data_IF_698473976265
#
_entry.id   IF_698473976265
#
_cell.length_a   1.000
_cell.length_b   1.000
_cell.length_c   1.000
_cell.angle_alpha   90.00
_cell.angle_beta   90.00
_cell.angle_gamma   90.00
#
_symmetry.space_group_name_H-M   'P 1'
#
loop_
_entity.id
_entity.type
_entity.pdbx_description
1 polymer ?
#
# COMPACT_ATOMS: atom_id res chain seq x y z
N UNK A 1 -37.97 4.67 -23.37
CA UNK A 1 -38.33 3.67 -23.72
C UNK A 1 -37.52 2.06 -23.31
N UNK A 2 -38.37 1.94 -22.30
CA UNK A 2 -37.45 0.72 -21.33
C UNK A 2 -37.24 -0.47 -21.83
N UNK A 3 -35.82 -1.08 -22.27
CA UNK A 3 -35.62 -2.45 -23.11
C UNK A 3 -36.95 -3.82 -21.53
N UNK A 4 -37.24 -4.22 -22.74
CA UNK A 4 -37.94 -5.51 -22.50
C UNK A 4 -37.18 -6.40 -21.53
N UNK A 5 -35.90 -6.61 -21.48
CA UNK A 5 -34.92 -7.40 -21.28
C UNK A 5 -34.50 -6.63 -19.76
N UNK A 6 -34.57 -7.23 -18.65
CA UNK A 6 -34.03 -6.66 -17.23
C UNK A 6 -32.35 -6.56 -17.73
N UNK A 7 -31.71 -5.38 -17.25
CA UNK A 7 -30.16 -5.94 -16.64
C UNK A 7 -29.86 -6.86 -16.05
N UNK A 8 -29.32 -7.89 -16.92
CA UNK A 8 -28.21 -9.39 -15.80
C UNK A 8 -26.84 -8.16 -15.63
N UNK A 9 -27.20 -8.08 -14.73
CA UNK A 9 -25.90 -7.65 -13.58
C UNK A 9 -24.73 -8.63 -13.68
N UNK A 10 -23.87 -8.44 -14.03
CA UNK A 10 -22.87 -9.62 -14.36
C UNK A 10 -22.13 -10.42 -13.34
N UNK A 11 -22.64 -11.45 -13.35
CA UNK A 11 -22.31 -12.85 -11.66
C UNK A 11 -21.29 -12.31 -10.86
N UNK A 12 -20.15 -11.56 -11.34
CA UNK A 12 -19.17 -11.01 -10.97
C UNK A 12 -18.80 -9.52 -11.22
N UNK A 13 -18.98 -8.53 -10.01
CA UNK A 13 -19.33 -6.94 -9.97
C UNK A 13 -17.63 -6.92 -9.43
N UNK A 14 -16.84 -7.48 -10.59
CA UNK A 14 -15.41 -7.25 -10.47
C UNK A 14 -14.81 -6.04 -11.06
N UNK A 15 -14.34 -5.19 -10.38
CA UNK A 15 -13.79 -4.23 -10.84
C UNK A 15 -12.70 -4.19 -12.14
N UNK A 16 -11.70 -5.03 -12.35
CA UNK A 16 -10.78 -5.51 -12.98
C UNK A 16 -11.38 -6.11 -14.35
N UNK A 17 -12.56 -6.24 -14.46
CA UNK A 17 -13.40 -6.89 -15.50
C UNK A 17 -14.49 -5.80 -16.06
N UNK A 18 -14.82 -4.69 -15.00
CA UNK A 18 -15.47 -3.67 -15.52
C UNK A 18 -14.43 -2.85 -15.72
N UNK A 19 -13.69 -3.07 -16.64
CA UNK A 19 -13.33 -1.52 -17.48
C UNK A 19 -13.64 -1.61 -18.69
N UNK A 20 -14.56 -0.81 -18.78
CA UNK A 20 -15.36 -0.64 -19.89
C UNK A 20 -14.91 0.95 -20.38
N UNK A 21 -14.01 1.78 -20.37
CA UNK A 21 -12.75 2.33 -20.88
C UNK A 21 -11.46 1.60 -20.94
N UNK A 22 -10.83 2.46 -22.07
CA UNK A 22 -9.44 1.62 -22.53
C UNK A 22 -8.39 2.01 -21.48
N UNK A 23 -7.89 1.42 -21.04
CA UNK A 23 -6.80 2.13 -20.02
C UNK A 23 -7.03 2.13 -18.45
N UNK A 24 -8.30 1.88 -17.92
CA UNK A 24 -8.54 1.46 -16.96
C UNK A 24 -7.97 0.35 -16.03
N UNK A 25 -7.87 -1.05 -16.69
CA UNK A 25 -7.11 -2.00 -15.99
C UNK A 25 -5.75 -1.73 -15.72
N UNK A 26 -5.08 -0.97 -16.34
CA UNK A 26 -3.30 -0.67 -15.44
C UNK A 26 -3.46 0.01 -14.45
N UNK A 27 -4.97 1.24 -14.39
CA UNK A 27 -4.74 1.58 -13.18
C UNK A 27 -4.81 0.84 -11.81
N UNK A 28 -5.76 -0.03 -12.26
CA UNK A 28 -6.68 -1.01 -11.23
C UNK A 28 -5.37 -1.94 -10.89
N UNK A 29 -4.85 -2.23 -11.86
CA UNK A 29 -3.77 -3.42 -11.61
C UNK A 29 -2.23 -2.66 -10.69
N UNK A 30 -2.33 -1.48 -10.79
CA UNK A 30 -1.04 -0.86 -10.38
C UNK A 30 -1.28 -0.10 -8.97
N UNK A 31 -2.79 -0.19 -8.84
CA UNK A 31 -3.65 0.55 -7.26
C UNK A 31 -3.21 -1.25 -6.36
N UNK A 32 -3.85 -2.03 -6.68
CA UNK A 32 -3.57 -3.16 -6.21
C UNK A 32 -2.18 -3.70 -6.24
N UNK A 33 -1.32 -3.18 -7.23
CA UNK A 33 0.16 -3.66 -6.26
C UNK A 33 0.38 -2.98 -5.16
N UNK A 34 0.37 -1.49 -5.49
CA UNK A 34 0.82 -1.13 -4.32
C UNK A 34 0.13 -0.78 -3.34
N UNK A 35 -1.28 -1.64 -3.07
CA UNK A 35 -2.18 -1.78 -1.58
C UNK A 35 -1.22 -3.23 -1.50
N UNK A 36 -0.83 -4.02 -1.91
CA UNK A 36 -0.08 -5.35 -1.75
C UNK A 36 0.81 -5.18 -1.11
N UNK A 37 1.81 -4.25 -1.81
CA UNK A 37 3.06 -4.05 -0.99
C UNK A 37 3.33 -3.20 0.23
N UNK A 38 2.24 -2.07 0.27
CA UNK A 38 2.07 -1.65 1.37
C UNK A 38 1.63 -2.44 2.57
N UNK A 39 0.77 -3.45 2.54
CA UNK A 39 0.55 -4.50 3.50
C UNK A 39 2.04 -5.02 3.73
N UNK A 40 2.30 -6.03 2.71
CA UNK A 40 3.78 -6.61 3.33
C UNK A 40 5.16 -5.68 3.67
N UNK A 41 5.03 -4.91 3.40
CA UNK A 41 5.88 -3.88 3.85
C UNK A 41 5.57 -3.12 5.46
N UNK A 42 4.31 -3.26 5.46
CA UNK A 42 3.80 -3.18 7.11
C UNK A 42 3.85 -4.70 7.95
N UNK A 43 4.10 -5.67 7.39
CA UNK A 43 4.33 -6.94 8.59
C UNK A 43 5.94 -7.23 8.36
N UNK A 44 6.59 -6.90 7.30
CA UNK A 44 7.83 -7.03 7.48
C UNK A 44 8.36 -6.09 8.62
N UNK A 45 8.12 -4.69 8.72
CA UNK A 45 8.52 -3.79 9.39
C UNK A 45 8.09 -3.97 10.82
N UNK A 46 6.93 -4.89 11.23
CA UNK A 46 7.03 -5.45 12.18
C UNK A 46 7.91 -6.28 12.88
N UNK A 47 8.41 -7.20 11.49
CA UNK A 47 8.98 -8.47 12.05
C UNK A 47 10.60 -7.60 12.38
N UNK A 48 11.38 -6.75 11.76
CA UNK A 48 12.37 -6.10 11.68
C UNK A 48 12.75 -5.56 13.18
N UNK A 49 11.63 -4.86 13.59
CA UNK A 49 11.67 -3.86 14.49
C UNK A 49 11.71 -4.74 15.93
N UNK A 50 10.84 -5.78 16.07
CA UNK A 50 11.30 -7.41 16.82
C UNK A 50 12.38 -8.04 17.16
N UNK A 51 12.80 -7.66 15.85
CA UNK A 51 14.51 -8.70 15.63
C UNK A 51 15.62 -7.47 16.16
N UNK A 52 15.41 -6.53 15.82
CA UNK A 52 15.98 -4.96 15.99
C UNK A 52 16.47 -5.20 17.57
N UNK A 53 14.96 -4.93 18.63
CA UNK A 53 14.58 -4.89 19.78
C UNK A 53 15.57 -6.55 20.50
N UNK A 54 15.45 -7.36 20.19
CA UNK A 54 16.31 -8.72 20.65
C UNK A 54 17.89 -8.59 20.68
N UNK A 55 17.63 -8.18 19.50
CA UNK A 55 19.58 -7.46 18.98
C UNK A 55 19.95 -6.89 19.93
N UNK A 56 19.47 -5.49 19.98
CA UNK A 56 19.46 -4.79 21.51
C UNK A 56 19.79 -5.22 22.65
N UNK A 57 18.75 -5.86 23.17
CA UNK A 57 18.89 -6.81 24.59
C UNK A 57 20.23 -7.90 24.46
N UNK A 58 20.44 -8.26 23.35
CA UNK A 58 21.56 -9.58 23.07
C UNK A 58 22.64 -8.49 23.42
N UNK A 59 22.61 -7.39 23.35
CA UNK A 59 24.12 -6.98 23.03
C UNK A 59 25.04 -6.90 24.29
N UNK A 60 25.00 -6.86 25.37
CA UNK A 60 25.62 -7.48 26.94
C UNK A 60 26.51 -6.97 26.83
N UNK A 61 26.04 -5.40 26.93
CA UNK A 61 27.39 -3.72 26.60
C UNK A 61 28.80 -4.04 26.08
N UNK A 62 28.53 -5.08 24.52
CA UNK A 62 29.36 -4.70 23.83
C UNK A 62 29.24 -4.17 22.63
N UNK A 63 29.72 -2.58 23.36
CA UNK A 63 29.68 -1.30 22.55
C UNK A 63 29.36 -1.81 20.48
N UNK A 64 29.76 -2.24 20.31
CA UNK A 64 30.06 -2.71 18.20
C UNK A 64 28.52 -3.47 18.39
N UNK A 65 28.05 -4.44 18.81
CA UNK A 65 26.58 -4.97 19.07
C UNK A 65 25.13 -4.38 19.09
N UNK A 66 25.63 -3.05 20.06
CA UNK A 66 24.91 -1.99 20.56
C UNK A 66 24.42 -1.09 19.38
N UNK A 67 25.78 -0.75 18.87
CA UNK A 67 25.24 0.37 17.81
C UNK A 67 25.01 -0.44 16.27
N UNK A 68 25.12 -1.54 16.19
CA UNK A 68 24.86 -2.48 15.11
C UNK A 68 22.77 -2.55 14.99
N UNK A 69 22.91 -2.60 16.21
CA UNK A 69 21.29 -3.21 16.63
C UNK A 69 20.37 -1.81 16.39
N UNK A 70 21.21 -0.51 17.04
CA UNK A 70 20.43 0.94 16.83
C UNK A 70 20.36 1.26 15.16
N UNK A 71 21.52 1.15 14.47
CA UNK A 71 22.01 0.84 12.69
C UNK A 71 20.34 0.42 12.39
N UNK A 72 20.16 -0.68 13.19
CA UNK A 72 19.10 -1.68 12.53
C UNK A 72 17.29 -1.11 13.14
N UNK A 73 17.36 -0.35 14.07
CA UNK A 73 16.03 0.17 14.32
C UNK A 73 16.12 1.40 13.50
N UNK A 74 16.87 2.11 13.88
CA UNK A 74 16.93 3.53 12.57
C UNK A 74 16.19 2.76 11.25
N UNK A 75 17.02 1.87 10.04
CA UNK A 75 16.66 1.53 9.27
C UNK A 75 15.71 1.09 9.55
N UNK A 76 14.73 0.50 10.29
CA UNK A 76 13.56 -0.44 9.96
C UNK A 76 12.18 1.51 10.83
N UNK A 77 13.02 1.79 11.19
CA UNK A 77 12.24 3.46 11.36
C UNK A 77 11.87 4.55 9.84
N UNK A 78 13.29 4.08 9.42
CA UNK A 78 13.49 5.17 8.28
C UNK A 78 12.48 4.50 7.24
N UNK A 79 12.63 3.06 6.83
CA UNK A 79 11.63 2.31 6.03
C UNK A 79 10.08 2.58 6.53
N UNK A 80 9.47 2.37 7.89
CA UNK A 80 8.18 3.02 7.99
C UNK A 80 8.09 4.49 7.59
N UNK A 81 8.82 5.46 8.05
CA UNK A 81 8.52 6.90 7.40
C UNK A 81 8.59 6.69 5.92
N UNK A 82 9.20 6.28 5.09
CA UNK A 82 9.20 5.95 3.92
C UNK A 82 7.40 5.56 3.32
N UNK A 83 6.86 4.20 3.81
CA UNK A 83 5.98 4.03 3.73
C UNK A 83 4.76 4.55 3.83
N UNK A 84 4.56 5.91 5.28
CA UNK A 84 3.97 6.08 5.88
C UNK A 84 3.84 7.88 4.73
N UNK A 85 4.89 8.73 4.91
CA UNK A 85 5.07 9.60 3.52
C UNK A 85 4.29 8.83 2.08
N UNK A 86 4.51 8.07 1.76
CA UNK A 86 4.17 7.79 0.30
C UNK A 86 2.33 7.84 0.20
N UNK A 87 2.08 7.07 1.35
CA UNK A 87 0.29 7.14 1.50
C UNK A 87 0.17 8.37 2.01
N UNK A 88 0.72 9.02 2.33
CA UNK A 88 0.21 11.40 2.47
C UNK A 88 0.39 11.51 0.96
N UNK A 89 1.70 11.47 0.29
CA UNK A 89 1.64 12.33 -0.83
C UNK A 89 1.43 11.62 -1.52
N UNK A 90 0.64 10.26 -1.80
CA UNK A 90 -0.63 9.99 -2.42
C UNK A 90 -1.76 10.33 -2.10
N UNK A 91 -2.49 10.44 -1.17
CA UNK A 91 -3.59 11.45 -0.57
C UNK A 91 -3.15 12.96 -1.09
N UNK A 92 -2.59 13.59 -0.97
CA UNK A 92 -2.21 15.33 -1.50
C UNK A 92 -2.54 15.25 -3.06
N UNK A 93 -1.45 13.95 -3.75
CA UNK A 93 -1.32 14.05 -5.59
C UNK A 93 -2.75 13.96 -5.83
N UNK A 94 -3.87 12.68 -5.02
CA UNK A 94 -5.24 12.32 -5.26
C UNK A 94 -5.78 13.80 -5.20
N UNK A 95 -5.95 14.81 -4.15
CA UNK A 95 -6.73 15.95 -3.63
C UNK A 95 -6.16 16.77 -5.14
N UNK A 96 -5.13 16.77 -5.53
CA UNK A 96 -4.60 17.83 -6.81
C UNK A 96 -5.54 17.26 -7.97
N UNK A 97 -5.17 16.43 -8.16
CA UNK A 97 -5.65 15.35 -9.39
C UNK A 97 -7.05 15.00 -9.84
N UNK A 98 -7.35 15.05 -8.85
CA UNK A 98 -8.85 14.35 -8.39
C UNK A 98 -8.82 12.55 -8.91
N UNK A 99 -7.61 12.12 -9.40
CA UNK A 99 -7.39 10.66 -9.65
C UNK A 99 -7.27 9.91 -8.05
N UNK A 100 -8.57 9.19 -7.45
CA UNK A 100 -8.35 8.43 -6.41
C UNK A 100 -7.62 7.02 -6.71
N UNK A 101 -6.06 6.92 -6.75
CA UNK A 101 -4.95 6.16 -6.73
C UNK A 101 -4.61 4.99 -5.79
N UNK A 102 -5.06 5.22 -4.27
CA UNK A 102 -5.50 4.37 -3.07
C UNK A 102 -6.82 3.67 -3.55
N UNK A 103 -7.92 3.99 -3.71
CA UNK A 103 -9.08 3.67 -3.96
C UNK A 103 -9.53 4.24 -5.49
N UNK A 104 -9.67 3.90 -6.42
CA UNK A 104 -10.41 4.22 -7.93
C UNK A 104 -11.57 4.22 -7.82
N UNK A 105 -12.97 4.89 -7.17
CA UNK A 105 -13.95 4.96 -7.34
C UNK A 105 -14.14 5.86 -8.62
N UNK A 106 -14.36 5.43 -9.73
CA UNK A 106 -15.01 5.82 -11.06
C UNK A 106 -16.47 6.35 -10.78
N UNK A 107 -16.75 7.85 -10.24
CA UNK A 107 -17.54 8.44 -10.53
C UNK A 107 -18.35 8.62 -12.02
N UNK A 108 -19.00 7.37 -12.76
CA UNK A 108 -19.35 7.83 -14.31
C UNK A 108 -20.72 8.66 -13.87
N UNK A 109 -20.95 9.44 -15.01
CA UNK A 109 -22.38 9.94 -15.47
C UNK A 109 -23.21 8.46 -15.54
#
# INVERSE_FOLDING_TARGET
>A
MAGIFGQIAPPINNSYFNAGTQGQGLFLFLSNIFKLTGTIAGIIMVIQFITAGYMYISANGDIKKTETAWAKIWQSLIGLVIIASAFVLTGVVERITGIKILNPEIVGP
#
